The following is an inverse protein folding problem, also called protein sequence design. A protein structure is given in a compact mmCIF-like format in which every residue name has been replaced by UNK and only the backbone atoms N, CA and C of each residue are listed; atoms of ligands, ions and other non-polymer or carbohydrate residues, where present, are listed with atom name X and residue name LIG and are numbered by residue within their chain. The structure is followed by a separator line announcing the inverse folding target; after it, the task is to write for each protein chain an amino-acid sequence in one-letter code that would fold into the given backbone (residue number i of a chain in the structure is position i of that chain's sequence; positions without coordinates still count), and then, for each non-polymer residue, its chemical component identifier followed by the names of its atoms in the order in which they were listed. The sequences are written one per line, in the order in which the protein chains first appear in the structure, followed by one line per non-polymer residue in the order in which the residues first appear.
data_IF_889119651166
#
_entry.id   IF_889119651166
#
_cell.length_a   1.000
_cell.length_b   1.000
_cell.length_c   1.000
_cell.angle_alpha   90.00
_cell.angle_beta   90.00
_cell.angle_gamma   90.00
#
_symmetry.space_group_name_H-M   'P 1'
#
loop_
_entity.id
_entity.type
_entity.pdbx_description
1 polymer ?
#
# COMPACT_ATOMS: atom_id res chain seq x y z
N UNK A 1 -4.96 0.52 -37.82
CA UNK A 1 -4.54 -1.03 -37.38
C UNK A 1 -5.57 -0.88 -35.98
N UNK A 2 -7.19 -1.80 -36.66
CA UNK A 2 -7.83 -2.51 -35.71
C UNK A 2 -7.30 -2.63 -34.15
N UNK A 3 -7.78 -2.33 -33.23
CA UNK A 3 -7.69 -3.07 -31.82
C UNK A 3 -8.82 -4.48 -31.94
N UNK A 4 -8.00 -5.49 -32.06
CA UNK A 4 -8.45 -7.11 -31.90
C UNK A 4 -9.31 -7.16 -30.72
N UNK A 5 -11.00 -7.28 -30.88
CA UNK A 5 -11.93 -7.49 -30.09
C UNK A 5 -11.61 -9.08 -29.32
N UNK A 6 -10.99 -9.24 -28.17
CA UNK A 6 -10.79 -10.64 -27.93
C UNK A 6 -12.39 -10.99 -27.04
N UNK A 7 -13.01 -11.94 -27.70
CA UNK A 7 -14.32 -12.47 -27.11
C UNK A 7 -13.79 -13.34 -25.63
N UNK A 8 -13.67 -12.66 -24.34
CA UNK A 8 -13.47 -13.19 -23.10
C UNK A 8 -14.21 -14.37 -22.76
N UNK A 9 -14.19 -15.80 -22.78
CA UNK A 9 -14.71 -16.58 -22.85
C UNK A 9 -15.22 -17.54 -21.16
N UNK A 10 -14.29 -16.64 -20.32
CA UNK A 10 -14.25 -17.34 -19.17
C UNK A 10 -14.92 -16.33 -17.63
N UNK A 11 -15.85 -15.77 -18.87
CA UNK A 11 -16.52 -14.51 -17.49
C UNK A 11 -17.01 -15.15 -16.21
N UNK A 12 -17.71 -16.46 -15.93
CA UNK A 12 -17.89 -16.82 -14.33
C UNK A 12 -16.62 -17.11 -13.57
N UNK A 13 -15.28 -17.98 -14.56
CA UNK A 13 -14.00 -18.08 -13.69
C UNK A 13 -13.29 -16.48 -13.29
N UNK A 14 -13.35 -16.07 -14.14
CA UNK A 14 -13.15 -14.14 -13.59
C UNK A 14 -13.61 -13.89 -12.66
N UNK A 15 -15.31 -13.67 -12.27
CA UNK A 15 -16.19 -13.36 -11.36
C UNK A 15 -15.79 -14.02 -10.14
N UNK A 16 -15.59 -15.38 -10.83
CA UNK A 16 -15.21 -15.60 -8.92
C UNK A 16 -13.69 -15.66 -8.51
N UNK A 17 -13.21 -15.45 -9.49
CA UNK A 17 -11.63 -15.21 -9.09
C UNK A 17 -11.93 -13.50 -8.52
N UNK A 18 -12.69 -12.52 -8.74
CA UNK A 18 -12.82 -11.32 -8.36
C UNK A 18 -13.49 -11.18 -7.01
N UNK A 19 -14.62 -12.47 -6.50
CA UNK A 19 -14.89 -12.35 -5.40
C UNK A 19 -14.20 -13.03 -4.28
N UNK A 20 -13.34 -14.02 -5.11
CA UNK A 20 -12.36 -14.60 -3.92
C UNK A 20 -11.19 -13.72 -3.44
N UNK A 21 -11.34 -12.57 -4.28
CA UNK A 21 -9.80 -12.14 -4.59
C UNK A 21 -10.19 -10.62 -3.25
N UNK A 22 -12.03 -10.69 -2.71
CA UNK A 22 -12.45 -10.11 -1.57
C UNK A 22 -12.63 -10.89 -0.85
N UNK A 23 -12.45 -12.23 -0.67
CA UNK A 23 -12.57 -13.53 0.39
C UNK A 23 -10.97 -13.52 1.25
N UNK A 24 -11.54 -13.05 2.25
CA UNK A 24 -10.47 -12.90 3.77
C UNK A 24 -11.00 -14.20 4.59
N UNK A 25 -10.09 -15.85 3.88
CA UNK A 25 -10.86 -16.73 4.35
C UNK A 25 -9.18 -16.64 5.24
N UNK A 26 -9.23 -16.60 6.68
CA UNK A 26 -8.28 -17.04 7.22
C UNK A 26 -7.87 -18.03 7.78
N UNK A 27 -6.80 -18.43 6.97
CA UNK A 27 -5.67 -19.96 7.33
C UNK A 27 -4.81 -19.71 8.20
N UNK A 28 -5.20 -20.64 9.01
CA UNK A 28 -4.52 -21.12 10.23
C UNK A 28 -3.88 -22.46 10.12
N UNK A 29 -2.64 -22.46 9.82
CA UNK A 29 -1.89 -23.01 9.20
C UNK A 29 -2.03 -24.43 10.88
N UNK A 30 -1.68 -25.71 10.54
CA UNK A 30 -1.99 -26.41 11.46
C UNK A 30 -0.89 -26.48 12.46
N UNK A 31 0.28 -26.34 11.91
CA UNK A 31 1.52 -26.33 12.92
C UNK A 31 1.34 -25.02 13.73
N UNK A 32 0.55 -23.99 13.30
CA UNK A 32 0.54 -22.71 14.15
C UNK A 32 -0.56 -22.97 15.28
N UNK A 33 -1.29 -23.62 14.98
CA UNK A 33 -2.74 -24.59 15.83
C UNK A 33 -1.82 -25.01 17.04
N UNK A 34 -0.87 -25.77 16.80
CA UNK A 34 -0.02 -27.07 17.57
C UNK A 34 0.88 -25.79 18.53
N UNK A 35 1.70 -25.00 17.90
CA UNK A 35 2.33 -24.18 18.44
C UNK A 35 2.11 -22.82 19.12
N UNK A 36 0.66 -22.98 19.61
CA UNK A 36 0.01 -21.54 19.90
C UNK A 36 0.23 -21.57 21.48
N UNK A 37 0.69 -22.10 21.90
CA UNK A 37 0.63 -22.64 23.58
C UNK A 37 2.26 -22.83 23.49
N UNK A 38 2.79 -22.11 24.92
CA UNK A 38 4.25 -22.87 25.04
C UNK A 38 4.19 -24.05 25.67
N UNK A 39 5.51 -24.68 24.90
CA UNK A 39 5.36 -26.47 25.41
C UNK A 39 7.01 -26.51 26.12
N UNK A 40 7.73 -25.23 26.07
CA UNK A 40 8.61 -25.62 26.57
C UNK A 40 8.59 -25.84 28.62
N UNK A 41 9.60 -26.50 28.98
CA UNK A 41 9.63 -26.56 30.55
C UNK A 41 10.41 -25.53 30.90
N UNK A 42 9.93 -24.75 32.19
CA UNK A 42 10.25 -23.23 32.35
C UNK A 42 11.66 -24.02 33.22
N UNK A 43 12.92 -23.15 32.17
CA UNK A 43 14.27 -23.00 33.24
C UNK A 43 14.64 -22.54 34.02
N UNK A 44 13.72 -21.83 34.64
CA UNK A 44 13.74 -20.43 35.69
C UNK A 44 12.72 -20.66 36.78
N UNK A 45 13.02 -20.19 37.74
CA UNK A 45 11.91 -19.21 38.46
C UNK A 45 11.27 -18.17 38.34
N UNK A 46 9.43 -18.70 38.62
CA UNK A 46 8.88 -17.44 37.70
C UNK A 46 7.43 -18.22 37.19
N UNK A 47 6.45 -17.04 36.59
CA UNK A 47 5.32 -17.91 36.12
C UNK A 47 5.41 -17.97 34.91
N UNK A 48 5.20 -19.10 34.28
CA UNK A 48 5.42 -20.07 33.13
C UNK A 48 4.66 -19.30 31.77
N UNK A 49 5.47 -18.74 31.01
CA UNK A 49 4.54 -18.31 29.74
C UNK A 49 3.89 -19.38 29.43
N UNK A 50 2.08 -18.74 29.07
CA UNK A 50 1.50 -19.48 28.43
C UNK A 50 1.28 -19.67 27.12
N UNK A 51 1.79 -18.33 26.44
CA UNK A 51 1.53 -18.61 24.90
C UNK A 51 3.22 -18.60 25.12
N UNK A 52 3.27 -18.92 23.29
CA UNK A 52 4.82 -19.22 22.19
C UNK A 52 4.64 -17.61 21.65
N UNK A 53 5.90 -17.37 20.92
CA UNK A 53 6.74 -15.70 20.35
C UNK A 53 5.90 -16.24 18.92
N UNK A 54 5.41 -17.38 18.57
CA UNK A 54 4.58 -17.10 17.18
C UNK A 54 3.43 -16.47 17.78
N UNK A 55 2.60 -17.23 18.31
CA UNK A 55 1.41 -16.60 19.12
C UNK A 55 1.39 -14.88 19.28
N UNK A 56 2.36 -14.30 19.83
CA UNK A 56 2.61 -13.13 20.10
C UNK A 56 2.45 -12.34 18.53
N UNK A 57 3.90 -12.90 17.73
CA UNK A 57 3.84 -12.46 16.64
C UNK A 57 2.75 -12.27 15.47
N UNK A 58 2.31 -13.24 15.55
CA UNK A 58 0.62 -12.95 14.78
C UNK A 58 -0.41 -12.14 15.44
N UNK A 59 -0.63 -11.60 16.68
CA UNK A 59 -1.44 -11.16 16.83
C UNK A 59 -0.98 -9.09 16.72
N UNK A 60 0.44 -9.50 16.94
CA UNK A 60 1.11 -7.93 16.21
C UNK A 60 1.28 -7.80 14.59
N UNK A 61 1.05 -8.66 13.83
CA UNK A 61 0.80 -8.92 12.46
C UNK A 61 -1.09 -8.38 12.25
N UNK A 62 -1.29 -9.14 12.77
CA UNK A 62 -3.20 -8.58 12.42
C UNK A 62 -3.47 -7.61 12.84
N UNK A 63 -2.65 -7.19 14.31
CA UNK A 63 -2.84 -5.55 14.54
C UNK A 63 -2.49 -4.40 14.03
N UNK A 64 -0.96 -4.71 13.25
CA UNK A 64 -0.52 -3.82 12.42
C UNK A 64 -1.04 -3.72 10.67
N UNK A 65 -2.03 -5.05 10.40
CA UNK A 65 -1.96 -5.14 8.89
C UNK A 65 -3.50 -4.40 8.93
N UNK A 66 -4.52 -4.95 10.26
CA UNK A 66 -5.81 -4.21 9.89
C UNK A 66 -5.41 -2.73 10.98
N UNK A 67 -4.93 -2.31 11.30
CA UNK A 67 -4.53 -1.02 12.16
C UNK A 67 -5.04 -0.76 13.10
N UNK A 68 -5.21 -1.84 14.30
CA UNK A 68 -6.20 -2.30 15.21
C UNK A 68 -5.79 -2.02 16.66
N UNK A 69 -6.06 -1.18 17.77
CA UNK A 69 -5.86 -1.26 18.69
C UNK A 69 -5.26 -2.72 19.22
N UNK A 70 -4.94 -2.71 20.15
CA UNK A 70 -4.13 -4.22 20.89
C UNK A 70 -5.64 -4.63 21.63
N UNK A 71 -6.30 -4.11 22.38
CA UNK A 71 -7.66 -4.77 22.51
C UNK A 71 -8.48 -5.43 21.33
N UNK A 72 -8.82 -4.48 20.72
CA UNK A 72 -9.65 -4.58 19.27
C UNK A 72 -9.17 -6.01 18.77
N UNK A 73 -7.65 -6.17 18.57
CA UNK A 73 -7.00 -6.84 17.61
C UNK A 73 -7.47 -8.16 18.83
N UNK A 74 -7.27 -8.40 20.05
CA UNK A 74 -7.12 -9.76 20.76
C UNK A 74 -9.03 -9.86 20.51
N UNK A 75 -10.22 -9.37 20.47
CA UNK A 75 -11.20 -9.19 20.25
C UNK A 75 -11.73 -10.17 18.94
N UNK A 76 -10.86 -9.19 17.93
CA UNK A 76 -10.98 -9.64 16.37
C UNK A 76 -10.28 -11.23 16.29
N UNK A 77 -9.14 -11.39 16.84
CA UNK A 77 -8.91 -12.89 16.79
C UNK A 77 -9.68 -13.89 17.57
N UNK A 78 -9.87 -13.51 18.69
CA UNK A 78 -11.52 -14.79 19.47
C UNK A 78 -12.62 -14.11 18.78
N UNK A 79 -12.32 -13.85 17.53
CA UNK A 79 -14.00 -14.20 16.51
C UNK A 79 -13.65 -14.87 15.49
N UNK A 80 -12.41 -14.68 15.29
CA UNK A 80 -11.82 -15.50 14.11
C UNK A 80 -11.71 -16.94 14.92
N UNK A 81 -11.06 -17.70 15.81
CA UNK A 81 -10.95 -18.33 16.48
C UNK A 81 -12.51 -19.29 16.51
N UNK A 82 -13.32 -18.37 17.43
CA UNK A 82 -14.94 -18.95 17.16
C UNK A 82 -15.28 -19.68 15.71
N UNK A 83 -15.43 -18.50 14.91
CA UNK A 83 -16.08 -18.32 13.60
C UNK A 83 -15.41 -20.28 12.59
N UNK A 84 -14.35 -20.10 13.10
CA UNK A 84 -12.99 -21.95 12.49
C UNK A 84 -13.55 -22.68 13.33
N UNK A 85 -14.02 -22.48 14.53
CA UNK A 85 -14.31 -23.87 15.55
C UNK A 85 -13.31 -24.20 16.06
N UNK A 86 -11.93 -23.25 16.24
CA UNK A 86 -10.74 -24.03 16.85
C UNK A 86 -10.69 -23.73 18.31
N UNK A 87 -10.31 -24.63 19.18
CA UNK A 87 -10.04 -24.46 20.28
C UNK A 87 -8.94 -23.77 21.32
N UNK A 88 -8.91 -22.69 20.29
CA UNK A 88 -7.85 -21.70 20.55
C UNK A 88 -8.14 -20.52 21.58
N UNK A 89 -7.39 -19.61 22.18
CA UNK A 89 -7.89 -18.20 22.70
C UNK A 89 -6.60 -17.04 22.24
N UNK A 90 -6.92 -16.20 22.02
CA UNK A 90 -6.13 -14.87 21.63
C UNK A 90 -5.34 -14.27 22.83
N UNK A 91 -3.73 -14.61 22.52
CA UNK A 91 -2.94 -13.53 24.04
C UNK A 91 -3.40 -12.17 24.09
N UNK A 92 -3.76 -12.41 25.68
CA UNK A 92 -4.51 -10.71 26.06
C UNK A 92 -3.56 -9.67 25.89
N UNK A 93 -4.47 -8.77 25.64
CA UNK A 93 -3.71 -7.24 24.92
C UNK A 93 -2.43 -6.72 26.30
N UNK A 94 -2.49 -7.17 27.69
CA UNK A 94 -1.60 -7.04 28.81
C UNK A 94 -0.28 -8.02 28.05
N UNK A 95 -0.84 -9.22 27.99
CA UNK A 95 0.67 -10.54 27.48
C UNK A 95 1.06 -9.61 26.32
N UNK A 96 0.64 -9.67 25.11
CA UNK A 96 1.00 -8.81 24.23
C UNK A 96 1.85 -7.49 24.11
N UNK A 97 1.41 -6.95 24.90
CA UNK A 97 1.85 -5.79 25.17
C UNK A 97 3.24 -5.91 26.09
N UNK A 98 3.21 -6.42 26.76
CA UNK A 98 4.31 -6.94 28.22
C UNK A 98 5.46 -7.67 27.21
N UNK A 99 5.26 -8.44 25.81
CA UNK A 99 5.94 -9.43 25.14
C UNK A 99 6.42 -8.73 23.88
N UNK A 100 6.00 -7.76 23.34
CA UNK A 100 6.30 -6.98 22.16
C UNK A 100 7.78 -6.35 22.01
N UNK A 101 8.34 -6.10 22.91
CA UNK A 101 9.95 -5.41 23.38
C UNK A 101 10.07 -6.75 23.10
N UNK A 102 10.41 -7.97 23.12
CA UNK A 102 10.89 -9.01 23.54
C UNK A 102 11.03 -10.02 22.64
N UNK A 103 10.00 -9.79 21.63
CA UNK A 103 9.95 -10.79 20.48
C UNK A 103 10.13 -10.21 19.28
N UNK A 104 10.82 -10.63 18.48
CA UNK A 104 11.50 -10.27 17.34
C UNK A 104 10.51 -10.15 16.17
N UNK A 105 9.37 -8.82 16.18
CA UNK A 105 8.65 -8.86 15.65
C UNK A 105 9.21 -7.85 14.17
N UNK A 106 9.98 -8.53 13.25
CA UNK A 106 10.75 -7.72 12.01
C UNK A 106 9.14 -7.10 10.64
N UNK A 107 8.66 -6.26 11.08
CA UNK A 107 7.79 -5.27 10.23
C UNK A 107 8.51 -4.35 9.02
N UNK A 108 9.34 -4.85 8.73
CA UNK A 108 10.36 -4.20 7.68
C UNK A 108 9.16 -4.77 6.14
N UNK A 109 8.79 -3.03 6.00
CA UNK A 109 8.23 -3.31 4.27
C UNK A 109 9.63 -3.62 4.22
N UNK A 110 9.61 -4.89 3.25
CA UNK A 110 10.92 -5.19 2.55
C UNK A 110 11.45 -4.26 1.30
N UNK A 111 11.63 -2.70 1.71
CA UNK A 111 11.87 -1.76 0.85
C UNK A 111 13.37 -2.37 -0.22
N UNK A 112 14.15 -3.16 1.09
CA UNK A 112 15.66 -3.57 0.34
C UNK A 112 15.36 -4.83 -0.65
N UNK A 113 14.18 -5.60 -0.32
CA UNK A 113 14.34 -6.96 -1.48
C UNK A 113 13.48 -6.34 -2.33
N UNK A 114 12.41 -5.52 -2.62
CA UNK A 114 11.83 -4.74 -3.42
C UNK A 114 12.96 -4.02 -4.65
N UNK A 115 13.75 -3.59 -3.83
CA UNK A 115 14.51 -2.90 -4.62
C UNK A 115 15.71 -4.00 -5.39
N UNK A 116 15.50 -5.16 -4.38
CA UNK A 116 16.59 -6.55 -5.44
C UNK A 116 15.70 -6.78 -6.36
N UNK A 117 14.49 -6.72 -6.38
CA UNK A 117 13.64 -7.78 -7.32
C UNK A 117 13.71 -6.63 -8.97
N UNK A 118 13.43 -5.57 -8.19
CA UNK A 118 13.57 -4.54 -9.15
C UNK A 118 14.58 -4.24 -10.32
N UNK A 119 15.54 -4.48 -9.51
CA UNK A 119 17.06 -4.91 -9.62
C UNK A 119 17.60 -5.99 -11.02
N UNK A 120 16.50 -7.10 -10.23
CA UNK A 120 16.88 -8.56 -10.62
C UNK A 120 16.27 -8.72 -12.25
N UNK A 121 14.89 -7.54 -11.99
CA UNK A 121 13.64 -7.78 -13.45
C UNK A 121 14.31 -6.55 -14.58
N UNK A 122 15.56 -5.69 -13.94
CA UNK A 122 16.29 -4.83 -14.68
C UNK A 122 15.57 -3.47 -14.70
N UNK A 123 14.26 -2.95 -13.53
CA UNK A 123 13.31 -2.25 -13.69
C UNK A 123 14.28 -0.90 -13.05
N UNK A 124 13.79 -0.05 -13.62
CA UNK A 124 14.34 1.31 -12.74
C UNK A 124 13.60 1.64 -11.72
N UNK A 125 13.69 1.83 -10.43
CA UNK A 125 13.01 2.41 -9.29
C UNK A 125 12.64 3.78 -9.17
N UNK A 126 11.29 4.34 -9.41
CA UNK A 126 10.58 5.20 -9.22
C UNK A 126 10.05 5.11 -8.08
N UNK A 127 10.93 5.34 -6.96
CA UNK A 127 10.01 5.13 -5.51
C UNK A 127 10.65 6.22 -4.72
N UNK A 128 9.73 6.95 -4.19
CA UNK A 128 10.44 7.78 -3.16
C UNK A 128 11.06 7.72 -2.11
N UNK A 129 12.54 8.14 -1.66
CA UNK A 129 12.85 7.90 -0.14
C UNK A 129 11.94 8.75 0.93
N UNK A 130 12.14 8.29 1.79
CA UNK A 130 11.49 8.77 2.96
C UNK A 130 12.77 10.37 3.65
N UNK A 131 12.24 11.08 4.15
CA UNK A 131 12.71 12.11 5.12
C UNK A 131 14.17 12.01 5.63
N UNK A 132 15.12 12.18 5.09
CA UNK A 132 16.57 12.16 6.25
C UNK A 132 16.97 10.50 5.90
N UNK A 133 16.67 10.06 4.78
CA UNK A 133 17.06 8.67 4.27
C UNK A 133 18.56 8.94 3.86
N UNK A 134 19.14 7.88 4.46
CA UNK A 134 20.73 7.44 4.13
C UNK A 134 21.08 6.65 3.05
N UNK A 135 22.36 7.08 2.22
CA UNK A 135 22.52 6.27 1.24
C UNK A 135 23.11 4.73 1.78
N UNK A 136 22.48 3.72 0.30
CA UNK A 136 23.03 2.44 0.60
C UNK A 136 24.27 1.94 -0.26
N UNK A 137 24.24 0.79 -0.36
CA UNK A 137 25.53 0.11 -1.37
C UNK A 137 25.47 0.90 -2.46
N UNK A 138 26.52 1.29 -3.63
CA UNK A 138 26.51 1.67 -4.67
C UNK A 138 25.65 1.07 -5.88
N UNK A 139 25.33 -0.02 -5.64
CA UNK A 139 24.30 -0.97 -6.67
C UNK A 139 22.78 -0.41 -6.52
N UNK A 140 22.67 0.38 -5.43
CA UNK A 140 21.69 0.65 -5.54
C UNK A 140 21.26 2.52 -6.02
N UNK A 141 22.08 2.76 -7.51
CA UNK A 141 22.10 4.09 -7.71
C UNK A 141 21.19 4.91 -7.90
N UNK A 142 20.25 4.50 -8.59
CA UNK A 142 18.38 5.56 -8.35
C UNK A 142 18.05 5.47 -7.30
N UNK A 143 18.12 4.92 -6.25
CA UNK A 143 17.76 4.99 -4.95
C UNK A 143 18.46 6.44 -4.44
N UNK A 144 19.95 6.19 -4.54
CA UNK A 144 21.24 6.92 -3.71
C UNK A 144 21.03 8.47 -4.76
N UNK A 145 20.65 8.51 -5.82
CA UNK A 145 20.08 9.64 -6.57
C UNK A 145 19.02 10.54 -6.14
N UNK A 146 18.03 9.87 -5.87
CA UNK A 146 17.19 10.12 -5.41
C UNK A 146 17.00 11.10 -3.58
N UNK A 147 18.14 10.22 -3.35
CA UNK A 147 18.57 10.54 -1.83
C UNK A 147 19.97 12.22 -1.95
N UNK A 148 20.11 11.92 -2.77
CA UNK A 148 21.15 13.16 -3.01
C UNK A 148 20.35 13.76 -3.62
N UNK A 149 19.45 14.12 -4.05
CA UNK A 149 18.60 15.53 -4.98
C UNK A 149 17.32 15.43 -3.83
N UNK A 150 17.21 14.47 -2.32
CA UNK A 150 16.32 15.15 -1.62
C UNK A 150 17.04 15.95 -0.45
N UNK A 151 18.54 15.29 -0.19
CA UNK A 151 19.51 16.35 0.57
C UNK A 151 20.10 17.84 0.39
N UNK A 152 19.96 17.49 -1.23
CA UNK A 152 20.06 19.39 -1.89
C UNK A 152 19.10 19.99 -1.29
N UNK A 153 17.63 19.51 -2.03
CA UNK A 153 17.05 20.58 -2.13
C UNK A 153 15.87 20.71 -0.17
N UNK A 154 16.10 19.82 0.25
CA UNK A 154 15.75 19.83 1.46
C UNK A 154 13.92 19.15 1.32
N UNK A 155 13.73 18.67 0.26
CA UNK A 155 12.42 17.79 -0.11
C UNK A 155 12.16 17.26 -1.41
N UNK A 156 11.50 16.41 -1.79
CA UNK A 156 11.43 15.71 -2.73
C UNK A 156 10.84 16.62 -4.29
N UNK A 157 10.88 17.58 -4.59
CA UNK A 157 10.52 18.19 -5.11
C UNK A 157 11.39 18.40 -6.25
N UNK A 158 12.86 18.19 -6.51
CA UNK A 158 13.74 18.15 -7.45
C UNK A 158 13.50 16.60 -7.77
N UNK A 159 13.76 15.92 -6.99
CA UNK A 159 13.16 13.98 -7.32
C UNK A 159 12.13 14.59 -8.61
N UNK A 160 10.74 14.60 -7.70
CA UNK A 160 10.07 14.56 -8.88
C UNK A 160 9.53 15.43 -10.37
N UNK A 161 10.49 16.23 -10.13
CA UNK A 161 10.54 16.86 -11.66
C UNK A 161 11.33 16.43 -12.05
N UNK A 162 12.90 15.79 -12.06
CA UNK A 162 13.42 14.90 -12.52
C UNK A 162 13.01 13.40 -12.95
N UNK A 163 12.09 12.81 -12.85
CA UNK A 163 11.72 11.92 -12.98
C UNK A 163 10.06 11.61 -13.47
N UNK A 164 9.70 12.71 -13.99
CA UNK A 164 8.31 12.85 -14.46
C UNK A 164 7.32 12.36 -13.37
N UNK A 165 7.52 11.77 -11.91
CA UNK A 165 6.71 11.35 -11.22
C UNK A 165 5.54 11.80 -11.06
N UNK A 166 4.88 13.56 -11.29
CA UNK A 166 3.84 13.75 -10.72
C UNK A 166 2.58 13.49 -12.21
N UNK A 167 2.95 13.58 -13.43
CA UNK A 167 2.71 13.31 -14.56
C UNK A 167 1.39 12.65 -14.71
N UNK A 168 1.24 11.56 -13.76
CA UNK A 168 -0.24 10.47 -13.56
C UNK A 168 -1.35 11.49 -13.04
N UNK A 169 -0.60 11.40 -11.77
CA UNK A 169 -1.33 12.75 -10.75
C UNK A 169 -2.02 14.01 -11.46
N UNK A 170 -0.95 15.01 -12.08
CA UNK A 170 -1.67 15.82 -13.20
C UNK A 170 -2.82 15.79 -13.84
N UNK A 171 -2.31 14.59 -14.65
CA UNK A 171 -3.59 13.93 -15.81
C UNK A 171 -4.71 13.60 -14.80
N UNK A 172 -4.71 12.77 -13.80
CA UNK A 172 -5.84 12.42 -13.26
C UNK A 172 -6.83 13.69 -12.09
N UNK A 173 -5.79 14.87 -11.70
CA UNK A 173 -6.25 16.03 -11.47
C UNK A 173 -7.36 16.50 -12.65
N UNK A 174 -6.58 17.03 -13.58
CA UNK A 174 -7.21 17.53 -14.89
C UNK A 174 -8.39 16.75 -15.46
N UNK A 175 -8.36 15.31 -15.43
CA UNK A 175 -9.65 14.80 -16.04
C UNK A 175 -10.52 14.99 -14.53
N UNK A 176 -10.48 15.21 -13.65
CA UNK A 176 -11.14 15.04 -12.80
C UNK A 176 -11.78 16.31 -12.52
N UNK A 177 -11.01 17.59 -13.17
CA UNK A 177 -11.57 18.98 -13.04
C UNK A 177 -12.47 19.13 -14.33
N UNK A 178 -12.15 18.42 -15.51
CA UNK A 178 -12.76 18.27 -16.87
C UNK A 178 -14.20 17.45 -16.09
N UNK A 179 -14.48 16.68 -15.53
CA UNK A 179 -15.53 15.86 -15.01
C UNK A 179 -16.49 16.53 -14.21
N UNK A 180 -16.04 17.53 -13.40
CA UNK A 180 -16.89 18.56 -12.18
C UNK A 180 -17.32 19.80 -12.79
N UNK A 181 -16.60 19.94 -13.93
CA UNK A 181 -17.20 21.52 -14.58
C UNK A 181 -17.97 20.98 -15.92
N UNK A 182 -17.58 20.23 -16.66
CA UNK A 182 -18.48 19.55 -17.74
C UNK A 182 -18.73 18.18 -18.35
N UNK A 183 -18.94 17.54 -16.95
CA UNK A 183 -19.82 16.62 -16.71
C UNK A 183 -18.96 15.29 -17.23
N UNK A 184 -19.22 14.22 -17.09
CA UNK A 184 -18.19 12.94 -17.28
C UNK A 184 -18.23 12.30 -18.84
N UNK A 185 -18.91 12.42 -19.69
CA UNK A 185 -19.57 12.23 -20.94
C UNK A 185 -19.30 13.26 -22.13
N UNK A 186 -19.04 12.91 -23.48
CA UNK A 186 -18.71 13.26 -24.50
C UNK A 186 -20.21 13.74 -25.06
N UNK A 187 -21.01 14.09 -25.75
CA UNK A 187 -22.37 14.55 -25.84
C UNK A 187 -22.64 14.11 -27.94
N UNK A 188 -21.20 14.19 -28.35
CA UNK A 188 -21.51 14.14 -29.73
C UNK A 188 -21.17 12.67 -29.78
N UNK A 189 -21.48 11.91 -31.10
CA UNK A 189 -21.84 10.23 -31.58
C UNK A 189 -20.99 10.48 -32.33
N UNK A 190 -20.18 10.80 -33.29
CA UNK A 190 -19.00 10.43 -34.82
C UNK A 190 -17.24 10.74 -33.91
N UNK A 191 -16.73 10.49 -34.29
CA UNK A 191 -15.71 10.73 -33.31
C UNK A 191 -14.91 12.15 -33.86
N UNK A 192 -14.97 12.45 -34.71
CA UNK A 192 -14.44 13.44 -34.57
C UNK A 192 -15.02 15.04 -33.93
N UNK A 193 -16.53 14.75 -33.99
CA UNK A 193 -17.52 15.41 -33.25
C UNK A 193 -16.41 14.77 -31.54
N UNK A 194 -16.54 14.44 -31.60
CA UNK A 194 -16.25 13.91 -29.46
C UNK A 194 -14.77 14.64 -29.94
N UNK A 195 -13.83 14.47 -30.74
CA UNK A 195 -12.31 14.78 -30.63
C UNK A 195 -12.82 17.01 -30.85
N UNK A 196 -13.52 17.15 -31.40
CA UNK A 196 -13.68 18.59 -31.22
C UNK A 196 -14.17 18.97 -30.10
N UNK A 197 -15.23 18.73 -29.79
CA UNK A 197 -16.21 18.47 -28.27
C UNK A 197 -14.86 18.60 -27.02
N UNK A 198 -13.99 17.93 -27.00
CA UNK A 198 -12.93 17.24 -26.18
C UNK A 198 -11.84 18.59 -26.00
N UNK A 199 -11.25 18.72 -27.30
CA UNK A 199 -10.64 20.19 -27.36
C UNK A 199 -11.10 21.66 -27.09
N UNK A 200 -12.74 21.61 -26.90
CA UNK A 200 -13.30 22.89 -26.67
C UNK A 200 -12.86 22.93 -25.19
N UNK A 201 -13.43 21.52 -24.58
CA UNK A 201 -13.89 21.48 -23.50
C UNK A 201 -12.52 21.86 -22.62
N UNK A 202 -11.35 21.26 -23.27
CA UNK A 202 -9.76 21.55 -22.48
C UNK A 202 -9.52 23.10 -22.69
N UNK A 203 -9.71 24.07 -24.04
CA UNK A 203 -9.57 25.42 -24.39
C UNK A 203 -10.39 26.16 -23.05
N UNK A 204 -11.58 26.11 -23.01
CA UNK A 204 -12.38 26.33 -21.69
C UNK A 204 -11.95 26.15 -20.32
N UNK A 205 -11.52 24.71 -19.83
CA UNK A 205 -10.78 24.48 -18.71
C UNK A 205 -9.45 25.54 -18.45
N UNK A 206 -8.29 25.45 -19.32
CA UNK A 206 -7.21 25.91 -19.57
C UNK A 206 -7.84 28.04 -19.62
N UNK A 207 -8.42 28.60 -20.46
CA UNK A 207 -8.92 29.57 -19.98
C UNK A 207 -9.52 30.02 -18.65
N UNK A 208 -10.50 29.19 -17.97
CA UNK A 208 -10.66 29.08 -16.40
C UNK A 208 -9.33 29.03 -15.61
N UNK A 209 -8.98 27.99 -15.95
CA UNK A 209 -7.41 28.18 -15.50
C UNK A 209 -6.61 29.46 -15.17
N UNK A 210 -6.39 30.16 -16.49
CA UNK A 210 -5.77 31.50 -16.19
C UNK A 210 -6.63 32.29 -15.65
N UNK A 211 -8.02 32.50 -15.09
CA UNK A 211 -8.60 33.19 -14.97
C UNK A 211 -8.95 33.55 -13.03
N UNK A 212 -8.62 32.19 -12.88
CA UNK A 212 -8.77 32.18 -11.62
C UNK A 212 -7.54 31.39 -10.71
N UNK A 213 -6.32 31.77 -11.22
CA UNK A 213 -4.88 31.67 -10.57
C UNK A 213 -4.75 33.10 -9.45
N UNK A 214 -4.27 33.55 -8.56
CA UNK A 214 -4.21 34.05 -7.90
C UNK A 214 -2.83 34.40 -8.25
N UNK A 215 -2.46 35.81 -8.43
CA UNK A 215 -0.79 36.65 -8.44
C UNK A 215 -0.16 36.24 -7.53
N UNK A 216 0.64 35.41 -7.18
CA UNK A 216 1.20 34.98 -6.28
C UNK A 216 3.08 35.19 -5.96
N UNK A 217 3.21 36.37 -5.24
CA UNK A 217 4.87 37.02 -5.21
C UNK A 217 5.25 36.21 -3.88
N UNK A 218 6.52 35.95 -4.44
CA UNK A 218 7.31 35.21 -3.36
C UNK A 218 7.64 36.35 -2.20
N UNK A 219 7.05 35.78 -1.32
CA UNK A 219 7.47 36.72 -0.18
C UNK A 219 8.73 36.29 0.89
N UNK A 220 10.01 37.32 0.68
CA UNK A 220 11.35 36.50 1.21
C UNK A 220 11.18 35.99 2.09
#
# INVERSE_FOLDING_TARGET
MAKQKFKITNWPTYNKALINRGSITFWLDDEAIQAWYESATPSSRGRPQRYSDLAITNVLVIKRVFRLTLRAAQGFIDSIFTLMNVPLRCPDYTSVSKRAKSVNVSFKTFTRLCHDELRRKKISALIPPRKGAGYWPGEYADRNRAVANQRMTGSNARWKWTTDYNRRSIAETAMYRVKQLFGGSLTLRDYDGQVAEAMALVRALNKMTKAGMPESVRIA
#
